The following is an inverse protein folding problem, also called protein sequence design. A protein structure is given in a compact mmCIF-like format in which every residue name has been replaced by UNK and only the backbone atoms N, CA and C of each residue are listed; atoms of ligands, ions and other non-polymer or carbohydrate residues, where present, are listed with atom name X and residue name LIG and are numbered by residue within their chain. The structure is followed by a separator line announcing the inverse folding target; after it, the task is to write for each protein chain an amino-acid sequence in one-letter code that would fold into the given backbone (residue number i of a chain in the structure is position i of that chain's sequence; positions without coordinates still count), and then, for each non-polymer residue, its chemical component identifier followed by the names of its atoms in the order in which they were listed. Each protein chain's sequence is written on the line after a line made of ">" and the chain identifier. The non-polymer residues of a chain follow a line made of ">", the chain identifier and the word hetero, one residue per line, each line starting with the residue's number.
data_IF_457851933393
#
_entry.id   IF_457851933393
#
_cell.length_a   1.000
_cell.length_b   1.000
_cell.length_c   1.000
_cell.angle_alpha   90.00
_cell.angle_beta   90.00
_cell.angle_gamma   90.00
#
_symmetry.space_group_name_H-M   'P 1'
#
loop_
_entity.id
_entity.type
_entity.pdbx_description
1 polymer ?
#
# COMPACT_ATOMS: atom_id res chain seq x y z
N UNK A 1 -3.34 -6.27 5.23
CA UNK A 1 -3.53 -4.95 5.42
C UNK A 1 -1.24 -4.37 5.30
N UNK A 2 -1.88 -2.60 5.19
CA UNK A 2 -0.19 -2.17 5.87
C UNK A 2 -0.19 -2.60 7.22
N UNK A 3 1.56 -2.62 7.52
CA UNK A 3 1.93 -2.07 8.94
C UNK A 3 1.22 -1.14 9.49
N UNK A 4 0.84 -2.26 10.56
CA UNK A 4 0.05 -1.67 11.83
C UNK A 4 0.69 0.07 12.21
N UNK A 5 0.13 1.34 12.48
CA UNK A 5 0.88 1.92 13.27
C UNK A 5 1.46 2.08 14.33
N UNK A 6 2.71 2.61 14.46
CA UNK A 6 2.79 2.45 16.20
C UNK A 6 2.25 4.07 17.07
N UNK A 7 1.89 3.96 17.64
CA UNK A 7 0.95 4.68 18.54
C UNK A 7 -0.50 4.97 18.37
N UNK A 8 -0.75 5.95 19.18
CA UNK A 8 -2.15 6.94 18.45
C UNK A 8 -2.56 6.57 16.86
N UNK A 9 -3.65 5.89 16.84
CA UNK A 9 -4.59 5.72 15.59
C UNK A 9 -4.35 7.16 15.31
N UNK A 10 -4.64 7.70 13.42
CA UNK A 10 -5.47 8.97 13.15
C UNK A 10 -6.94 9.27 13.27
N UNK A 11 -7.37 9.93 13.64
CA UNK A 11 -8.53 10.45 13.70
C UNK A 11 -9.54 9.54 15.20
N UNK A 12 -8.30 9.41 16.24
CA UNK A 12 -8.23 8.88 17.47
C UNK A 12 -8.78 7.35 17.76
N UNK A 13 -9.54 6.53 16.78
CA UNK A 13 -10.03 5.47 16.54
C UNK A 13 -9.73 4.75 15.12
N UNK A 14 -9.71 2.99 15.46
CA UNK A 14 -9.21 2.34 14.20
C UNK A 14 -10.69 2.47 13.45
N UNK A 15 -11.52 2.39 13.62
CA UNK A 15 -12.48 2.43 12.47
C UNK A 15 -12.27 3.78 12.02
N UNK A 16 -12.59 5.02 12.40
CA UNK A 16 -11.97 6.45 11.89
C UNK A 16 -10.61 6.34 11.48
N UNK A 17 -10.11 6.22 11.51
CA UNK A 17 -8.42 5.67 10.66
C UNK A 17 -8.74 5.32 9.22
N UNK A 18 -9.85 4.32 9.26
CA UNK A 18 -10.18 3.00 8.30
C UNK A 18 -10.91 4.04 7.08
N UNK A 19 -11.83 4.93 7.80
CA UNK A 19 -12.91 6.12 6.77
C UNK A 19 -11.85 7.03 6.56
N UNK A 20 -10.92 7.74 7.48
CA UNK A 20 -9.66 8.49 6.75
C UNK A 20 -9.39 8.13 5.68
N UNK A 21 -8.59 6.94 5.42
CA UNK A 21 -7.72 6.43 4.45
C UNK A 21 -8.49 6.44 3.22
N UNK A 22 -9.80 5.47 3.44
CA UNK A 22 -10.95 4.99 2.43
C UNK A 22 -10.91 6.45 2.01
N UNK A 23 -11.51 7.72 2.36
CA UNK A 23 -11.43 8.90 1.78
C UNK A 23 -10.49 9.71 0.89
N UNK A 24 -9.22 9.59 1.50
CA UNK A 24 -8.12 10.19 1.11
C UNK A 24 -7.81 9.41 -0.13
N UNK A 25 -7.80 8.26 -0.65
CA UNK A 25 -7.63 7.27 -1.56
C UNK A 25 -8.81 7.54 -2.83
N UNK A 26 -9.66 7.40 -2.43
CA UNK A 26 -11.07 8.05 -3.54
C UNK A 26 -10.56 9.32 -3.98
N UNK A 27 -10.35 10.67 -3.16
CA UNK A 27 -9.97 12.02 -3.63
C UNK A 27 -8.49 11.67 -4.26
N UNK A 28 -7.88 10.74 -3.59
CA UNK A 28 -6.70 10.73 -4.34
C UNK A 28 -6.70 9.70 -6.34
N UNK A 29 -7.25 9.44 -5.98
CA UNK A 29 -7.70 8.46 -7.54
C UNK A 29 -8.52 9.42 -8.57
N UNK A 30 -9.20 10.31 -7.94
CA UNK A 30 -10.44 11.22 -8.31
C UNK A 30 -9.46 12.23 -9.40
N UNK A 31 -8.53 12.95 -8.20
CA UNK A 31 -7.91 14.23 -8.46
C UNK A 31 -6.33 13.97 -8.96
N UNK A 32 -5.84 12.58 -8.48
CA UNK A 32 -4.36 12.64 -9.01
C UNK A 32 -3.72 13.14 -7.90
N UNK A 33 -4.29 14.29 -7.73
CA UNK A 33 -3.32 15.03 -6.91
C UNK A 33 -3.84 15.60 -5.39
N UNK A 34 -3.82 15.79 -4.39
CA UNK A 34 -4.44 16.26 -3.10
C UNK A 34 -3.21 16.63 -1.89
N UNK A 35 -4.11 17.41 -1.43
CA UNK A 35 -2.81 17.98 -0.05
C UNK A 35 -3.49 18.22 1.05
N UNK A 36 -2.72 17.46 1.95
CA UNK A 36 -2.94 16.67 3.15
C UNK A 36 -1.79 16.94 4.40
N UNK A 37 -2.17 17.07 5.43
CA UNK A 37 -1.49 16.69 6.69
C UNK A 37 0.38 15.41 6.50
N UNK A 38 1.69 15.72 6.75
CA UNK A 38 2.29 14.98 6.53
C UNK A 38 2.25 13.59 7.08
N UNK A 39 1.67 13.51 8.24
CA UNK A 39 1.40 12.01 8.74
C UNK A 39 -0.22 11.23 7.86
N UNK A 40 -0.67 11.91 7.31
CA UNK A 40 -1.49 11.45 7.03
C UNK A 40 -1.28 10.90 5.20
N UNK A 41 -0.75 11.63 4.82
CA UNK A 41 0.26 11.20 3.72
C UNK A 41 1.06 10.25 3.36
N UNK A 42 1.67 9.99 4.63
CA UNK A 42 2.79 8.97 5.05
C UNK A 42 1.87 7.47 4.73
N UNK A 43 0.85 7.63 5.96
CA UNK A 43 -0.20 6.35 6.09
C UNK A 43 -0.88 5.85 4.81
N UNK A 44 -0.80 7.08 4.15
CA UNK A 44 -1.71 6.93 3.09
C UNK A 44 -0.83 6.30 1.92
N UNK A 45 0.11 6.56 1.88
CA UNK A 45 0.69 5.53 0.34
C UNK A 45 0.99 4.26 0.41
N UNK A 46 1.28 3.35 1.71
CA UNK A 46 1.09 1.78 1.62
C UNK A 46 -0.26 1.32 1.19
N UNK A 47 -1.23 1.98 1.81
CA UNK A 47 -2.75 1.81 1.60
C UNK A 47 -3.15 2.33 -0.15
N UNK A 48 -2.66 3.07 -0.35
CA UNK A 48 -2.75 3.61 -1.95
C UNK A 48 -2.11 2.66 -2.99
N UNK A 49 -1.03 2.56 -2.50
CA UNK A 49 0.24 1.56 -3.33
C UNK A 49 -0.73 0.04 -3.68
N UNK A 50 -1.14 -0.55 -2.21
CA UNK A 50 -1.90 -1.92 -2.35
C UNK A 50 -3.22 -2.34 -3.17
N UNK A 51 -3.72 -0.85 -2.92
CA UNK A 51 -5.25 -0.76 -4.46
C UNK A 51 -4.85 -0.92 -5.58
N UNK A 52 -3.65 0.02 -5.69
CA UNK A 52 -3.40 0.23 -7.15
C UNK A 52 -2.26 -1.13 -8.08
N UNK A 53 -1.74 -1.76 -6.89
CA UNK A 53 -1.72 -3.33 -7.23
C UNK A 53 -2.45 -4.02 -7.26
N UNK A 54 -3.55 -3.78 -6.66
CA UNK A 54 -4.94 -4.85 -7.43
C UNK A 54 -5.60 -4.41 -8.37
N UNK A 55 -5.27 -3.01 -9.05
CA UNK A 55 -5.91 -2.92 -10.36
C UNK A 55 -4.90 -3.52 -11.58
N UNK A 56 -3.62 -3.11 -10.93
CA UNK A 56 -2.94 -3.71 -12.10
C UNK A 56 -2.99 -5.07 -12.19
N UNK A 57 -3.68 -6.18 -11.50
CA UNK A 57 -4.24 -7.56 -11.62
C UNK A 57 -5.59 -7.45 -12.62
N UNK A 58 -6.25 -6.41 -12.58
CA UNK A 58 -7.53 -6.50 -13.26
C UNK A 58 -8.42 -7.47 -12.96
N UNK A 59 -8.23 -8.74 -12.10
CA UNK A 59 -9.53 -9.29 -12.14
C UNK A 59 -10.52 -9.37 -10.86
N UNK A 60 -11.92 -10.06 -11.35
CA UNK A 60 -13.59 -9.73 -10.99
C UNK A 60 -12.28 -10.02 -9.26
N UNK A 61 -11.84 -10.72 -9.02
CA UNK A 61 -11.72 -10.78 -7.59
C UNK A 61 -10.63 -9.40 -6.83
N UNK A 62 -10.19 -9.08 -7.92
CA UNK A 62 -9.26 -7.78 -7.19
C UNK A 62 -10.57 -6.57 -7.08
N UNK A 63 -11.39 -6.63 -7.84
CA UNK A 63 -12.14 -5.72 -8.05
C UNK A 63 -13.26 -5.82 -6.59
N UNK A 64 -13.75 -6.79 -6.47
CA UNK A 64 -14.71 -7.03 -5.16
C UNK A 64 -13.35 -7.02 -3.68
N UNK A 65 -12.36 -7.06 -4.16
CA UNK A 65 -11.43 -6.73 -2.23
C UNK A 65 -11.10 -4.90 -2.52
N UNK A 66 -11.22 -4.37 -3.92
CA UNK A 66 -11.27 -3.30 -3.75
C UNK A 66 -12.64 -2.39 -3.00
N UNK A 67 -13.59 -2.96 -3.12
CA UNK A 67 -15.16 -2.14 -3.03
C UNK A 67 -14.95 -2.68 -1.70
N UNK A 68 -14.14 -3.74 -0.87
CA UNK A 68 -14.50 -4.05 0.85
C UNK A 68 -14.00 -2.15 0.98
N UNK A 69 -12.85 -1.92 0.54
CA UNK A 69 -12.42 -0.39 0.81
C UNK A 69 -12.48 0.82 0.82
N UNK A 70 -12.84 1.52 -0.74
CA UNK A 70 -13.35 2.23 -1.28
C UNK A 70 -14.68 1.67 -2.06
N UNK A 71 -15.92 2.74 -1.04
CA UNK A 71 -17.64 2.58 -1.84
C UNK A 71 -17.61 2.64 -2.52
N UNK A 72 -17.02 4.14 -3.13
CA UNK A 72 -17.45 4.88 -5.15
C UNK A 72 -17.10 3.66 -5.91
N UNK A 73 -17.90 3.37 -7.15
CA UNK A 73 -17.75 2.45 -8.06
C UNK A 73 -17.60 3.30 -8.93
N UNK A 74 -17.43 5.00 -9.43
CA UNK A 74 -17.39 5.18 -10.37
C UNK A 74 -15.36 5.77 -10.26
N UNK A 75 -15.06 5.82 -9.19
CA UNK A 75 -13.47 5.75 -8.70
C UNK A 75 -12.94 4.33 -8.96
N UNK A 76 -13.78 3.35 -8.40
CA UNK A 76 -12.91 2.34 -8.62
C UNK A 76 -13.10 1.49 -10.25
N UNK A 77 -14.11 2.60 -11.03
CA UNK A 77 -14.15 2.42 -12.83
C UNK A 77 -12.65 2.42 -13.03
N UNK A 78 -12.26 4.02 -12.76
CA UNK A 78 -11.49 4.87 -12.78
C UNK A 78 -10.00 4.43 -12.88
N UNK A 79 -10.38 3.72 -11.47
CA UNK A 79 -8.97 3.01 -10.87
C UNK A 79 -8.47 1.86 -11.95
N UNK A 80 -9.29 1.15 -12.00
CA UNK A 80 -9.06 -0.40 -12.82
C UNK A 80 -9.01 0.02 -14.59
N UNK A 81 -9.69 1.03 -15.47
CA UNK A 81 -10.18 1.75 -16.51
C UNK A 81 -8.52 2.21 -16.70
N UNK A 82 -8.41 3.06 -15.99
CA UNK A 82 -7.33 3.94 -16.20
C UNK A 82 -6.16 4.09 -15.93
N UNK A 83 -6.31 4.19 -14.20
CA UNK A 83 -4.89 4.09 -13.62
C UNK A 83 -4.26 2.74 -13.83
N UNK A 84 -4.85 1.79 -13.15
CA UNK A 84 -4.49 0.10 -13.29
C UNK A 84 -3.29 -0.01 -14.40
N UNK A 85 -3.84 0.11 -15.88
CA UNK A 85 -2.92 -0.27 -17.35
C UNK A 85 -2.05 1.09 -17.41
N UNK A 86 -1.85 1.93 -16.66
CA UNK A 86 -1.08 3.24 -17.02
C UNK A 86 0.21 2.87 -15.84
N UNK A 87 -0.03 1.87 -14.78
CA UNK A 87 1.04 1.84 -13.72
C UNK A 87 1.73 0.28 -14.23
N UNK A 88 0.99 -0.49 -15.50
CA UNK A 88 1.48 -2.06 -15.57
C UNK A 88 3.27 -1.80 -16.11
N UNK A 89 3.86 -0.81 -15.97
CA UNK A 89 5.28 -1.56 -16.32
C UNK A 89 6.39 -0.74 -15.06
N UNK A 90 5.50 0.02 -14.09
CA UNK A 90 5.92 0.26 -13.31
C UNK A 90 5.61 -0.87 -11.45
N UNK A 91 6.93 -1.27 -11.26
CA UNK A 91 7.13 -2.29 -10.07
C UNK A 91 7.36 -1.44 -8.69
N UNK A 92 5.69 -0.68 -8.42
CA UNK A 92 6.11 0.08 -6.92
C UNK A 92 6.03 1.35 -7.33
N UNK A 93 6.02 2.47 -5.99
CA UNK A 93 6.05 3.64 -6.21
C UNK A 93 5.51 4.49 -6.97
N UNK A 94 3.85 4.18 -7.23
CA UNK A 94 3.00 4.79 -7.83
C UNK A 94 2.58 6.23 -6.93
N UNK A 95 3.43 6.27 -5.76
CA UNK A 95 2.79 7.84 -5.52
C UNK A 95 3.88 8.73 -5.03
N UNK A 96 4.14 10.33 -5.04
CA UNK A 96 5.30 10.85 -4.74
C UNK A 96 4.78 11.94 -3.32
N UNK A 97 5.17 11.71 -2.28
CA UNK A 97 5.00 12.93 -1.17
C UNK A 97 5.75 14.02 -1.64
N UNK A 98 5.45 15.54 -1.82
CA UNK A 98 6.17 16.28 -1.58
C UNK A 98 5.80 17.32 -0.70
N UNK A 99 6.74 17.84 0.20
CA UNK A 99 6.50 18.48 1.41
C UNK A 99 6.26 20.19 0.91
N UNK A 100 5.48 20.83 2.04
CA UNK A 100 4.99 22.02 1.47
C UNK A 100 4.90 22.71 3.08
N UNK A 101 4.89 24.13 2.42
CA UNK A 101 4.86 25.01 3.49
C UNK A 101 3.74 24.28 4.58
N UNK A 102 4.40 24.80 5.91
CA UNK A 102 3.15 24.36 7.42
C UNK A 102 1.84 25.17 7.01
N UNK A 103 0.74 24.68 7.70
CA UNK A 103 -0.22 25.03 8.05
C UNK A 103 -0.20 26.23 8.96
N UNK A 104 -0.42 27.94 8.67
CA UNK A 104 -0.56 28.59 9.27
C UNK A 104 -2.30 28.60 10.33
N UNK A 105 -1.90 28.64 11.84
CA UNK A 105 -2.66 28.59 12.93
C UNK A 105 -2.27 27.31 14.21
N UNK A 106 -2.27 26.21 13.06
CA UNK A 106 -1.63 24.94 14.42
C UNK A 106 -0.02 24.61 13.90
N UNK A 107 0.56 25.35 13.01
CA UNK A 107 1.74 25.00 12.64
C UNK A 107 1.97 23.05 11.88
N UNK A 108 0.76 22.85 11.71
CA UNK A 108 0.90 21.31 11.03
C UNK A 108 2.01 20.96 9.15
N UNK A 109 2.53 19.49 9.90
CA UNK A 109 3.47 19.83 8.21
C UNK A 109 2.16 19.24 7.40
N UNK A 110 2.81 19.88 6.36
CA UNK A 110 1.79 19.74 5.43
C UNK A 110 2.41 18.87 4.01
N UNK A 111 2.00 18.55 3.21
CA UNK A 111 2.53 17.45 2.30
C UNK A 111 1.50 17.61 0.77
N UNK A 112 1.73 17.49 -0.06
CA UNK A 112 1.07 17.58 -1.11
C UNK A 112 1.15 15.77 -1.93
N UNK A 113 0.78 14.60 -1.79
CA UNK A 113 0.36 13.56 -2.24
C UNK A 113 -0.02 13.11 -3.63
N UNK A 114 0.83 13.00 -4.56
CA UNK A 114 0.39 13.00 -6.13
C UNK A 114 0.68 11.10 -6.47
N UNK A 115 0.05 10.91 -7.68
CA UNK A 115 0.40 10.20 -9.00
C UNK A 115 1.27 10.14 -9.62
N UNK A 116 2.44 9.41 -9.64
CA UNK A 116 3.27 9.54 -10.30
C UNK A 116 2.86 9.40 -12.29
N UNK A 117 3.61 10.64 -12.71
CA UNK A 117 2.55 10.45 -14.17
C UNK A 117 3.63 10.26 -15.03
N UNK A 118 5.16 10.51 -14.41
CA UNK A 118 6.24 9.95 -15.53
C UNK A 118 6.33 8.51 -15.67
N UNK A 119 6.63 7.74 -17.07
CA UNK A 119 6.58 6.67 -17.14
C UNK A 119 8.45 6.20 -16.84
N UNK A 120 8.78 5.71 -16.13
CA UNK A 120 10.03 5.06 -16.00
C UNK A 120 10.49 4.86 -17.03
N UNK A 121 11.67 5.02 -17.04
CA UNK A 121 12.63 4.91 -18.01
C UNK A 121 12.78 3.48 -18.12
N UNK A 122 12.79 2.37 -19.43
CA UNK A 122 12.15 1.42 -19.35
C UNK A 122 12.52 0.03 -18.14
N UNK A 123 12.10 -0.38 -17.65
CA UNK A 123 12.63 -1.26 -16.53
C UNK A 123 13.65 -2.02 -16.34
N UNK A 124 14.01 -2.08 -17.78
CA UNK A 124 15.30 -2.82 -18.31
C UNK A 124 16.79 -1.23 -18.31
N UNK A 125 16.27 -0.12 -18.41
CA UNK A 125 17.35 0.61 -17.83
C UNK A 125 17.60 0.75 -16.39
N UNK A 126 16.46 0.53 -15.74
CA UNK A 126 16.57 1.01 -14.29
C UNK A 126 16.95 -0.32 -13.35
N UNK A 127 16.42 -1.61 -14.11
CA UNK A 127 17.40 -2.82 -14.00
C UNK A 127 19.13 -2.88 -14.01
N UNK A 128 19.34 -2.21 -15.06
CA UNK A 128 20.80 -2.08 -15.46
C UNK A 128 21.64 -1.12 -14.67
N UNK A 129 21.11 -0.28 -14.38
CA UNK A 129 21.19 1.04 -13.34
C UNK A 129 21.66 0.46 -11.83
N UNK A 130 20.83 -0.35 -11.34
CA UNK A 130 21.11 -1.22 -9.99
C UNK A 130 22.04 -2.48 -10.34
N UNK A 131 22.39 -2.59 -11.40
CA UNK A 131 23.04 -4.04 -11.29
C UNK A 131 24.63 -3.07 -11.49
N UNK A 132 24.62 -2.04 -12.24
CA UNK A 132 25.97 -1.54 -12.66
C UNK A 132 26.27 -0.55 -11.19
N UNK A 133 25.33 -0.09 -10.34
CA UNK A 133 25.08 0.10 -9.53
C UNK A 133 26.21 -0.39 -8.01
N UNK A 134 25.44 -1.87 -8.08
CA UNK A 134 26.12 -2.93 -7.07
C UNK A 134 27.63 -3.67 -7.48
N UNK A 135 27.74 -3.45 -9.24
CA UNK A 135 29.03 -3.60 -9.54
C UNK A 135 29.81 -2.91 -9.18
N UNK A 136 29.76 -1.58 -9.48
CA UNK A 136 30.66 -0.15 -8.92
C UNK A 136 31.19 -0.21 -7.31
N UNK A 137 30.38 -0.57 -6.57
CA UNK A 137 30.47 -0.76 -5.05
C UNK A 137 31.29 -2.01 -4.81
N UNK A 138 31.38 -3.25 -5.27
CA UNK A 138 32.50 -4.34 -4.78
C UNK A 138 33.80 -3.76 -5.44
N UNK A 139 34.30 -3.58 -6.40
CA UNK A 139 35.81 -2.81 -6.51
C UNK A 139 36.41 -1.93 -5.24
N UNK A 140 35.48 -1.16 -4.40
CA UNK A 140 36.14 -0.11 -3.87
C UNK A 140 36.40 -1.13 -2.32
N UNK A 141 35.81 -2.02 -2.11
CA UNK A 141 35.63 -2.97 -0.35
C UNK A 141 37.38 -3.64 -0.85
N UNK A 142 37.67 -4.00 -1.79
CA UNK A 142 39.24 -4.92 -2.03
C UNK A 142 40.30 -4.01 -2.43
N UNK A 143 40.70 -2.32 -2.67
CA UNK A 143 41.14 -1.57 -2.79
C UNK A 143 41.77 -0.89 -1.62
N UNK A 144 41.22 -1.40 -0.31
CA UNK A 144 41.58 -0.83 0.82
C UNK A 144 42.53 -1.19 1.97
N UNK A 145 43.41 -2.35 1.38
CA UNK A 145 44.67 -2.90 1.96
C UNK A 145 45.58 -3.73 0.63
N UNK A 146 46.78 -2.66 0.73
CA UNK A 146 47.69 -2.95 1.58
C UNK A 146 48.99 -2.07 2.35
N UNK A 147 49.81 -2.11 3.41
CA UNK A 147 50.67 -1.26 3.51
C UNK A 147 50.99 -0.29 4.66
N UNK A 148 51.64 -1.54 6.01
CA UNK A 148 52.61 -0.98 7.33
C UNK A 148 53.12 -2.33 7.76
N UNK A 149 53.87 -2.77 7.12
CA UNK A 149 55.06 -3.67 8.03
C UNK A 149 55.85 -2.55 8.81
N UNK A 150 55.95 -3.19 10.08
CA UNK A 150 57.39 -2.44 10.90
C UNK A 150 57.63 -3.35 11.89
N UNK A 151 58.64 -3.77 12.08
CA UNK A 151 59.36 -5.00 12.30
C UNK A 151 59.66 -5.13 13.91
N UNK A 152 59.70 -6.64 14.44
CA UNK A 152 59.43 -7.26 15.84
C UNK A 152 60.23 -7.13 17.04
N UNK A 153 59.29 -7.44 18.03
CA UNK A 153 60.21 -8.16 19.34
C UNK A 153 59.42 -9.00 19.39
N UNK A 154 60.33 -10.02 20.13
CA UNK A 154 59.56 -11.43 20.83
C UNK A 154 59.78 -11.64 22.14
N UNK A 155 58.83 -11.87 22.98
CA UNK A 155 58.93 -13.18 23.78
C UNK A 155 57.25 -13.72 24.05
N UNK A 156 57.19 -14.87 23.72
CA UNK A 156 57.07 -16.09 24.56
C UNK A 156 55.68 -16.31 25.37
N UNK A 157 55.20 -17.50 26.02
CA UNK A 157 55.19 -19.01 25.22
C UNK A 157 54.07 -18.98 25.71
N UNK A 158 53.94 -20.60 24.57
CA UNK A 158 52.96 -22.13 25.06
C UNK A 158 51.79 -22.18 23.95
N UNK A 159 51.98 -23.16 23.57
CA UNK A 159 50.92 -24.62 23.54
C UNK A 159 49.59 -24.08 22.71
N UNK A 160 49.43 -25.39 21.30
CA UNK A 160 49.67 -26.53 20.93
C UNK A 160 48.06 -27.08 21.14
N UNK A 161 47.67 -27.40 20.05
CA UNK A 161 46.61 -29.21 19.91
C UNK A 161 45.94 -28.70 18.92
N UNK A 162 46.21 -28.97 17.78
CA UNK A 162 46.19 -30.53 16.70
C UNK A 162 44.44 -30.78 17.30
N UNK A 163 43.57 -31.26 16.23
CA UNK A 163 43.60 -31.67 14.98
C UNK A 163 41.95 -31.54 14.42
N UNK A 164 41.68 -31.42 13.44
CA UNK A 164 41.07 -32.64 12.38
C UNK A 164 39.75 -33.65 12.88
N UNK A 165 38.32 -33.45 12.56
CA UNK A 165 38.04 -34.39 11.61
C UNK A 165 36.42 -34.77 11.95
N UNK A 166 35.47 -34.69 11.50
CA UNK A 166 35.03 -35.47 10.50
C UNK A 166 33.76 -35.08 10.20
N UNK A 167 33.25 -35.36 8.68
CA UNK A 167 32.03 -35.46 7.61
C UNK A 167 31.11 -37.02 8.16
N UNK A 168 30.17 -36.81 8.24
CA UNK A 168 28.92 -37.88 7.73
C UNK A 168 27.14 -37.39 8.20
N UNK A 169 27.16 -37.16 7.13
CA UNK A 169 25.76 -38.16 6.96
C UNK A 169 24.32 -38.20 7.73
N UNK A 170 23.23 -37.77 6.98
CA UNK A 170 21.84 -38.12 6.60
C UNK A 170 21.61 -39.50 7.28
N UNK A 171 19.96 -39.96 6.91
CA UNK A 171 18.69 -39.19 7.07
C UNK A 171 17.51 -40.29 7.75
N UNK A 172 16.70 -39.47 8.25
CA UNK A 172 15.21 -40.77 8.59
C UNK A 172 13.93 -39.49 8.40
N UNK A 173 13.00 -39.31 8.02
CA UNK A 173 11.87 -39.84 7.29
C UNK A 173 10.62 -40.07 7.92
N UNK A 174 9.84 -40.14 7.76
CA UNK A 174 7.89 -40.47 8.31
C UNK A 174 7.53 -39.40 9.36
N UNK A 175 6.13 -39.10 8.92
CA UNK A 175 4.54 -39.43 8.61
C UNK A 175 3.76 -38.25 8.38
N UNK A 176 2.69 -38.36 7.75
CA UNK A 176 1.96 -37.09 7.60
C UNK A 176 0.16 -38.08 8.49
N UNK A 177 -0.26 -37.07 9.03
CA UNK A 177 -2.07 -37.73 8.97
C UNK A 177 -2.48 -35.84 9.23
N UNK A 178 -3.75 -35.90 8.74
CA UNK A 178 -4.55 -34.53 9.35
C UNK A 178 -6.40 -35.61 8.99
N UNK A 179 -7.27 -36.08 10.39
CA UNK A 179 -8.15 -35.97 10.07
C UNK A 179 -8.79 -34.66 10.81
N UNK A 180 -10.16 -34.26 9.44
CA UNK A 180 -11.11 -33.27 9.97
C UNK A 180 -12.46 -33.95 8.90
N UNK A 181 -13.29 -34.73 8.80
CA UNK A 181 -14.22 -35.14 8.31
C UNK A 181 -15.31 -33.93 9.54
N UNK A 182 -16.28 -33.31 8.75
CA UNK A 182 -17.29 -32.75 9.02
C UNK A 182 -18.85 -32.86 7.80
N UNK A 183 -19.46 -33.32 8.39
CA UNK A 183 -20.82 -33.65 8.19
C UNK A 183 -21.85 -32.92 8.71
N UNK A 184 -22.55 -31.74 8.51
CA UNK A 184 -23.83 -32.08 7.32
C UNK A 184 -24.89 -31.66 8.16
N UNK A 185 -25.94 -31.11 7.73
CA UNK A 185 -27.17 -31.09 7.95
C UNK A 185 -28.07 -29.31 8.37
N UNK A 186 -28.99 -28.62 8.33
CA UNK A 186 -29.55 -28.64 6.64
C UNK A 186 -31.32 -27.57 7.11
N UNK A 187 -31.36 -26.90 6.23
CA UNK A 187 -32.67 -26.58 5.82
C UNK A 187 -33.70 -25.54 6.61
N UNK A 188 -34.15 -24.72 6.61
CA UNK A 188 -35.30 -24.03 6.40
C UNK A 188 -35.61 -22.58 6.84
N UNK A 189 -36.10 -21.66 5.40
CA UNK A 189 -37.39 -21.35 4.87
C UNK A 189 -38.73 -20.28 6.43
N UNK A 190 -38.83 -20.11 5.75
CA UNK A 190 -39.94 -18.56 5.18
C UNK A 190 -40.25 -17.19 5.28
N UNK A 191 -40.34 -16.03 4.86
CA UNK A 191 -41.32 -16.23 4.19
C UNK A 191 -41.18 -14.20 3.21
N UNK A 192 -42.37 -14.23 2.66
CA UNK A 192 -42.52 -13.43 1.57
C UNK A 192 -43.61 -12.29 1.96
N UNK A 193 -43.25 -11.14 0.93
CA UNK A 193 -44.60 -10.08 0.98
C UNK A 193 -44.72 -9.27 2.03
N UNK A 194 -44.74 -7.60 1.27
CA UNK A 194 -45.77 -7.18 0.60
C UNK A 194 -45.14 -5.39 0.13
N UNK A 195 -45.47 -4.93 -0.86
CA UNK A 195 -45.39 -3.66 -1.69
C UNK A 195 -47.24 -3.30 -1.84
N UNK A 196 -47.27 -2.12 -1.13
CA UNK A 196 -48.06 -1.20 -2.33
C UNK A 196 -47.68 0.21 -2.31
N UNK A 197 -48.31 0.34 -3.52
CA UNK A 197 -48.63 1.53 -3.89
C UNK A 197 -49.04 2.40 -3.10
N UNK A 198 -48.63 4.34 -3.08
CA UNK A 198 -50.13 4.97 -3.31
C UNK A 198 -48.85 6.39 -4.31
N UNK A 199 -49.09 7.01 -4.73
CA UNK A 199 -49.02 8.24 -5.89
C UNK A 199 -50.34 8.60 -5.34
N UNK A 200 -50.14 10.21 -5.36
CA UNK A 200 -50.71 11.65 -5.54
C UNK A 200 -51.34 12.42 -4.56
N UNK A 201 -51.36 13.42 -4.87
CA UNK A 201 -51.48 14.79 -3.75
C UNK A 201 -50.10 15.28 -3.01
N UNK A 202 -49.70 16.45 -3.25
CA UNK A 202 -50.42 17.29 -3.88
C UNK A 202 -49.55 17.98 -4.77
N UNK A 203 -49.88 19.03 -5.70
CA UNK A 203 -49.39 20.34 -6.41
C UNK A 203 -50.04 21.34 -6.22
N UNK A 204 -50.13 22.33 -5.50
CA UNK A 204 -50.72 23.83 -5.41
C UNK A 204 -50.50 24.35 -4.54
N UNK A 205 -48.86 25.07 -4.44
CA UNK A 205 -49.01 26.25 -3.94
C UNK A 205 -47.89 27.58 -4.70
N UNK A 206 -48.25 27.72 -6.18
CA UNK A 206 -47.76 28.56 -6.78
C UNK A 206 -49.01 30.08 -7.53
N UNK A 207 -48.36 30.65 -7.29
CA UNK A 207 -48.81 31.97 -7.49
C UNK A 207 -49.65 32.62 -6.48
N UNK A 208 -49.02 33.45 -5.20
CA UNK A 208 -49.16 34.98 -5.12
C UNK A 208 -47.68 35.56 -4.43
N UNK A 209 -47.32 36.11 -4.80
CA UNK A 209 -46.08 37.48 -5.06
C UNK A 209 -45.55 37.84 -6.03
N UNK A 210 -46.29 38.83 -6.86
CA UNK A 210 -46.03 39.71 -7.89
C UNK A 210 -46.41 40.76 -7.15
N UNK A 211 -45.86 41.97 -6.85
CA UNK A 211 -46.52 42.96 -6.75
C UNK A 211 -45.49 43.47 -7.87
N UNK A 212 -46.47 44.82 -8.20
CA UNK A 212 -45.84 45.66 -9.38
C UNK A 212 -44.93 47.31 -8.13
N UNK A 213 -43.98 48.38 -8.80
CA UNK A 213 -43.25 49.07 -8.58
C UNK A 213 -43.90 50.31 -8.26
N UNK A 214 -44.23 51.30 -8.04
CA UNK A 214 -43.80 52.19 -7.79
C UNK A 214 -43.31 53.50 -6.45
#
# INVERSE_FOLDING_TARGET
>A
MPKPTKGPRLGGSSAHQKAILANLATSLFEHGRIKTTEPKARALRPYAEKLITHAKKGTLHNRREVLKKIRDKDVVHTLFAEIGPFFSDRDGGYTRIIKVEPRKGDNAPMAVIELVREKTVTSEADRARRVQASKKAAPEAAAAAPQAAVEPEAVDDSAADEAATDTEATPEAAAATPQAGVESDTEASEDATEGTDEASAEAADEAADEAPEN
#
